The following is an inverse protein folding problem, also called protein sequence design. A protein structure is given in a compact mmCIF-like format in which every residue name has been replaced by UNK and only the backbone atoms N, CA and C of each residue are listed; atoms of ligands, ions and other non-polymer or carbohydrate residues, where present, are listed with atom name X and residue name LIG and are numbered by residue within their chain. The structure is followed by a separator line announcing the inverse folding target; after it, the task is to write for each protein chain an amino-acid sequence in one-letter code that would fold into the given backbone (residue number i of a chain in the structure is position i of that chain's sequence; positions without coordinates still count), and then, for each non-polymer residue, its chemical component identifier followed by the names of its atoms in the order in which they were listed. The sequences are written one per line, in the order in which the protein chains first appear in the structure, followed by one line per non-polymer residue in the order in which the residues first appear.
data_IF_907902225164
#
_entry.id   IF_907902225164
#
_cell.length_a   1.000
_cell.length_b   1.000
_cell.length_c   1.000
_cell.angle_alpha   90.00
_cell.angle_beta   90.00
_cell.angle_gamma   90.00
#
_symmetry.space_group_name_H-M   'P 1'
#
loop_
_entity.id
_entity.type
_entity.pdbx_description
1 polymer ?
#
# COMPACT_ATOMS: atom_id res chain seq x y z
N UNK A 1 38.65 -17.49 -64.58
CA UNK A 1 39.86 -17.50 -63.82
C UNK A 1 39.84 -15.90 -62.89
N UNK A 2 39.72 -16.00 -61.44
CA UNK A 2 40.13 -14.59 -60.78
C UNK A 2 39.16 -13.43 -60.75
N UNK A 3 38.73 -13.15 -60.00
CA UNK A 3 38.82 -12.98 -58.18
C UNK A 3 37.38 -12.27 -57.75
N UNK A 4 37.23 -13.24 -56.83
CA UNK A 4 36.12 -13.01 -55.41
C UNK A 4 36.58 -12.47 -54.42
N UNK A 5 36.21 -11.95 -53.79
CA UNK A 5 35.55 -10.91 -52.52
C UNK A 5 36.33 -9.48 -52.31
N UNK A 6 35.84 -8.70 -51.97
CA UNK A 6 35.36 -7.95 -50.66
C UNK A 6 34.85 -7.17 -50.24
N UNK A 7 33.88 -6.87 -49.62
CA UNK A 7 32.63 -5.69 -49.36
C UNK A 7 31.32 -6.44 -48.72
N UNK A 8 31.59 -6.90 -47.84
CA UNK A 8 30.42 -7.12 -46.60
C UNK A 8 30.72 -5.86 -45.43
N UNK A 9 30.38 -5.11 -45.67
CA UNK A 9 30.00 -4.10 -44.51
C UNK A 9 29.07 -4.37 -43.36
N UNK A 10 29.82 -4.61 -42.36
CA UNK A 10 29.50 -5.63 -41.08
C UNK A 10 28.80 -4.11 -40.16
N UNK A 11 27.52 -3.78 -40.44
CA UNK A 11 26.88 -2.61 -39.62
C UNK A 11 26.88 -3.18 -38.34
N UNK A 12 27.30 -3.54 -37.34
CA UNK A 12 27.56 -3.66 -36.23
C UNK A 12 26.28 -2.88 -35.49
N UNK A 13 25.25 -3.54 -35.27
CA UNK A 13 24.28 -3.14 -33.85
C UNK A 13 24.67 -3.72 -33.29
N UNK A 14 25.07 -2.78 -32.56
CA UNK A 14 25.55 -2.24 -31.12
C UNK A 14 24.31 -2.82 -30.03
N UNK A 15 23.45 -3.92 -29.82
CA UNK A 15 22.80 -4.40 -28.98
C UNK A 15 23.62 -3.81 -27.61
N UNK A 16 23.13 -2.92 -26.87
CA UNK A 16 23.09 -1.95 -25.90
C UNK A 16 21.99 -3.19 -24.79
N UNK A 17 22.57 -4.37 -24.65
CA UNK A 17 22.52 -5.16 -23.65
C UNK A 17 22.87 -4.18 -21.84
N UNK A 18 21.57 -3.52 -21.37
CA UNK A 18 21.82 -3.55 -20.30
C UNK A 18 21.96 -4.37 -19.35
N UNK A 19 23.58 -4.77 -19.26
CA UNK A 19 23.78 -5.49 -17.51
C UNK A 19 23.66 -4.91 -16.80
N UNK A 20 22.54 -5.17 -15.36
CA UNK A 20 22.17 -4.00 -14.48
C UNK A 20 23.84 -4.35 -13.46
N UNK A 21 24.24 -3.41 -13.23
CA UNK A 21 25.90 -3.27 -13.12
C UNK A 21 26.15 -3.96 -11.46
N UNK A 22 26.49 -5.27 -11.24
CA UNK A 22 26.77 -5.61 -10.07
C UNK A 22 28.04 -5.41 -9.61
N UNK A 23 27.25 -4.62 -8.36
CA UNK A 23 28.09 -3.76 -7.00
C UNK A 23 29.48 -4.63 -6.55
N UNK A 24 30.63 -3.78 -6.42
CA UNK A 24 31.74 -4.20 -6.05
C UNK A 24 31.80 -3.92 -4.58
N UNK A 25 31.60 -4.34 -3.66
CA UNK A 25 31.52 -4.10 -2.00
C UNK A 25 33.07 -3.31 -2.08
N UNK A 26 34.13 -4.07 -2.33
CA UNK A 26 36.04 -3.16 -1.87
C UNK A 26 35.90 -1.93 -2.75
N UNK A 27 35.33 -1.94 -3.54
CA UNK A 27 35.16 -0.20 -4.23
C UNK A 27 34.28 0.43 -4.05
N UNK A 28 33.15 0.06 -3.24
CA UNK A 28 32.49 0.47 -2.32
C UNK A 28 32.78 0.74 -1.02
N UNK A 29 33.66 -0.11 -0.91
CA UNK A 29 34.55 0.69 0.85
C UNK A 29 35.55 1.80 0.45
N UNK A 30 35.57 1.96 -0.86
CA UNK A 30 36.98 3.18 -1.08
C UNK A 30 36.12 3.93 -0.95
N UNK A 31 34.93 4.15 -1.63
CA UNK A 31 34.61 5.60 -2.21
C UNK A 31 33.15 5.47 -0.88
N UNK A 32 32.97 4.91 0.18
CA UNK A 32 31.98 5.14 1.61
C UNK A 32 32.92 6.21 2.15
N UNK A 33 34.09 6.79 1.89
CA UNK A 33 34.72 7.53 3.08
C UNK A 33 33.66 8.85 3.33
N UNK A 34 33.22 8.95 1.82
CA UNK A 34 32.90 11.17 1.93
C UNK A 34 31.64 10.35 2.66
N UNK A 35 30.83 9.61 3.12
CA UNK A 35 29.51 9.12 2.98
C UNK A 35 29.23 9.21 4.96
N UNK A 36 30.64 8.61 5.44
CA UNK A 36 30.76 8.17 6.96
C UNK A 36 31.00 9.43 7.41
N UNK A 37 31.12 10.62 6.91
CA UNK A 37 30.72 11.65 7.99
C UNK A 37 29.51 12.26 8.08
N UNK A 38 28.39 11.33 8.12
CA UNK A 38 27.03 11.99 8.05
C UNK A 38 26.50 10.12 8.50
N UNK A 39 27.16 9.30 7.77
CA UNK A 39 26.27 8.21 7.81
C UNK A 39 26.68 7.31 8.53
N UNK A 40 27.99 7.47 9.24
CA UNK A 40 29.09 6.73 10.09
C UNK A 40 29.73 6.25 9.62
N UNK A 41 31.02 5.66 10.22
CA UNK A 41 32.35 4.74 9.19
C UNK A 41 31.71 3.22 9.21
N UNK A 42 30.57 2.69 10.04
CA UNK A 42 30.05 1.33 9.85
C UNK A 42 28.80 1.66 9.50
N UNK A 43 28.06 2.97 8.75
CA UNK A 43 27.00 2.96 8.11
C UNK A 43 25.63 2.75 9.15
N UNK A 44 26.24 3.09 10.46
CA UNK A 44 24.90 4.03 11.33
C UNK A 44 25.51 4.90 11.84
N UNK A 45 24.47 6.24 11.29
CA UNK A 45 24.28 7.37 11.10
C UNK A 45 24.19 8.27 12.61
N UNK A 46 25.07 9.59 12.20
CA UNK A 46 25.92 9.66 13.83
C UNK A 46 24.79 10.91 14.72
N UNK A 47 23.58 11.09 13.75
CA UNK A 47 22.44 11.73 14.82
C UNK A 47 21.58 10.92 14.35
N UNK A 48 20.40 11.17 15.09
CA UNK A 48 18.93 10.63 14.79
C UNK A 48 18.26 11.26 13.12
N UNK A 49 18.59 11.84 12.72
CA UNK A 49 18.72 12.47 11.06
C UNK A 49 18.76 12.16 10.20
N UNK A 50 20.88 11.64 10.46
CA UNK A 50 21.04 10.24 9.72
C UNK A 50 20.95 9.05 9.21
N UNK A 51 19.92 8.69 8.38
CA UNK A 51 19.42 7.46 8.68
C UNK A 51 20.97 6.37 8.01
N UNK A 52 20.69 4.74 8.70
CA UNK A 52 21.63 3.85 9.12
C UNK A 52 21.29 2.66 7.48
N UNK A 53 22.40 3.01 7.07
CA UNK A 53 22.80 2.29 5.82
C UNK A 53 23.04 0.79 6.01
N UNK A 54 23.68 0.68 7.09
CA UNK A 54 24.45 -0.41 7.19
C UNK A 54 23.23 -1.86 7.54
N UNK A 55 23.74 -2.50 6.13
CA UNK A 55 22.22 -3.87 6.35
C UNK A 55 21.02 -3.64 5.30
N UNK A 56 20.78 -2.58 5.12
CA UNK A 56 19.89 -2.61 3.74
C UNK A 56 19.72 -2.52 3.18
N UNK A 57 18.67 -2.96 1.97
CA UNK A 57 18.94 -4.05 0.86
C UNK A 57 19.83 -2.64 -0.45
N UNK A 58 20.54 -3.13 -0.93
CA UNK A 58 21.19 -3.05 -2.14
C UNK A 58 20.30 -2.44 -3.23
N UNK A 59 19.36 -3.12 -3.57
CA UNK A 59 18.25 -2.40 -4.49
C UNK A 59 17.66 -1.21 -4.28
N UNK A 60 17.30 -1.16 -3.17
CA UNK A 60 17.03 0.10 -2.35
C UNK A 60 17.91 1.21 -2.06
N UNK A 61 18.91 0.96 -1.73
CA UNK A 61 20.26 2.52 -2.10
C UNK A 61 20.19 2.91 -3.20
N UNK A 62 20.35 1.83 -3.84
CA UNK A 62 20.65 2.04 -5.43
C UNK A 62 19.08 2.91 -5.80
N UNK A 63 18.02 2.43 -5.77
CA UNK A 63 17.08 3.51 -5.95
C UNK A 63 16.88 5.13 -5.15
N UNK A 64 17.64 4.88 -3.81
CA UNK A 64 17.07 5.99 -3.47
C UNK A 64 18.47 6.96 -3.69
N UNK A 65 19.15 6.92 -4.22
CA UNK A 65 20.64 7.82 -4.72
C UNK A 65 20.09 8.03 -6.14
N UNK A 66 19.18 7.06 -6.88
CA UNK A 66 18.79 7.58 -8.24
C UNK A 66 17.62 8.80 -8.16
N UNK A 67 16.66 8.22 -6.57
CA UNK A 67 15.56 9.42 -6.52
C UNK A 67 16.27 10.84 -6.19
N UNK A 68 17.58 11.16 -5.29
CA UNK A 68 17.99 11.96 -5.09
C UNK A 68 19.12 12.75 -6.15
N UNK A 69 19.60 12.04 -7.10
CA UNK A 69 19.87 12.26 -8.12
C UNK A 69 19.25 13.18 -9.39
N UNK A 70 17.88 12.12 -9.38
CA UNK A 70 16.87 12.76 -10.56
C UNK A 70 16.38 14.22 -9.31
N UNK A 71 15.90 14.42 -8.88
CA UNK A 71 14.95 14.97 -7.73
C UNK A 71 13.69 14.87 -7.48
N UNK A 72 13.35 13.23 -7.92
CA UNK A 72 12.45 12.66 -7.31
C UNK A 72 12.30 12.62 -5.48
N UNK A 73 12.97 12.85 -4.98
CA UNK A 73 13.58 12.82 -3.68
C UNK A 73 14.39 13.93 -3.40
N UNK A 74 13.56 14.94 -2.59
CA UNK A 74 14.58 16.15 -2.54
C UNK A 74 15.36 15.95 -0.83
N UNK A 75 16.23 16.16 -1.09
CA UNK A 75 16.93 16.79 0.67
C UNK A 75 18.71 17.34 -0.55
N UNK A 76 18.90 18.91 0.36
CA UNK A 76 19.84 19.39 -0.79
C UNK A 76 21.30 18.86 -0.49
N UNK A 77 21.45 18.45 0.75
CA UNK A 77 22.96 17.57 0.93
C UNK A 77 22.77 15.96 0.16
N UNK A 78 21.96 15.49 0.40
CA UNK A 78 22.02 14.13 -0.48
C UNK A 78 21.89 14.25 -1.73
N UNK A 79 21.16 14.92 -2.66
CA UNK A 79 21.58 15.75 -3.96
C UNK A 79 22.65 16.05 -4.20
N UNK A 80 22.94 16.74 -3.71
CA UNK A 80 24.66 16.99 -3.78
C UNK A 80 25.72 16.26 -3.43
N UNK A 81 25.29 14.87 -2.46
CA UNK A 81 26.53 13.78 -2.85
C UNK A 81 25.85 13.05 -3.78
N UNK A 82 24.84 12.85 -4.20
CA UNK A 82 24.12 12.02 -5.39
C UNK A 82 24.50 12.48 -6.65
N UNK A 83 24.59 13.93 -7.07
CA UNK A 83 24.68 14.40 -8.64
C UNK A 83 25.79 13.64 -9.00
N UNK A 84 26.97 13.52 -8.17
CA UNK A 84 28.47 13.16 -9.05
C UNK A 84 28.82 11.29 -9.19
N UNK A 85 27.31 10.34 -8.61
CA UNK A 85 27.58 9.24 -8.50
C UNK A 85 27.01 8.76 -9.66
N UNK A 86 28.12 7.90 -10.76
CA UNK A 86 28.22 7.11 -12.02
C UNK A 86 27.09 5.94 -11.11
N UNK A 87 26.29 5.18 -12.07
CA UNK A 87 25.56 4.04 -11.82
C UNK A 87 26.16 3.29 -11.28
N UNK A 88 27.76 2.54 -11.57
CA UNK A 88 28.68 1.26 -11.09
C UNK A 88 28.94 2.22 -9.43
N UNK A 89 29.32 3.24 -9.56
CA UNK A 89 29.35 3.97 -7.81
C UNK A 89 27.92 3.55 -7.23
N UNK A 90 27.06 4.14 -7.70
CA UNK A 90 25.52 3.54 -6.73
C UNK A 90 25.47 2.21 -6.61
N UNK A 91 26.00 1.06 -7.20
CA UNK A 91 26.04 -0.47 -7.37
C UNK A 91 26.89 -0.62 -6.43
N UNK A 92 28.29 0.02 -6.18
CA UNK A 92 29.39 -0.40 -5.75
C UNK A 92 29.17 -0.50 -3.84
N UNK A 93 28.56 0.94 -3.97
CA UNK A 93 28.19 1.37 -2.61
C UNK A 93 27.05 0.50 -1.64
N UNK A 94 26.01 0.74 -3.05
CA UNK A 94 24.65 -0.50 -1.98
C UNK A 94 25.47 -1.82 -2.03
N UNK A 95 26.32 -2.69 -2.24
CA UNK A 95 27.02 -3.68 -2.75
C UNK A 95 27.70 -3.70 -0.92
N UNK A 96 28.76 -2.75 -0.46
CA UNK A 96 29.16 -2.36 0.70
C UNK A 96 28.28 -2.36 1.72
N UNK A 97 27.79 -1.15 1.74
CA UNK A 97 26.30 -1.14 2.69
C UNK A 97 25.22 -2.05 3.40
N UNK A 98 24.81 -3.21 2.12
CA UNK A 98 24.06 -4.22 2.42
C UNK A 98 24.91 -4.81 2.87
N UNK A 99 26.28 -5.11 3.10
CA UNK A 99 26.78 -6.18 3.59
C UNK A 99 27.25 -5.51 5.01
N UNK A 100 27.49 -4.91 5.86
CA UNK A 100 27.55 -4.50 6.94
C UNK A 100 26.86 -4.81 7.94
N UNK A 101 26.89 -5.16 9.18
CA UNK A 101 25.83 -5.72 10.68
C UNK A 101 24.81 -4.44 10.81
N UNK A 102 23.40 -4.71 10.83
CA UNK A 102 22.69 -3.53 10.70
C UNK A 102 22.87 -3.21 12.53
N UNK A 103 23.77 -3.63 13.40
CA UNK A 103 23.86 -3.06 14.85
C UNK A 103 25.30 -2.14 14.96
N UNK A 104 25.70 -2.08 13.79
CA UNK A 104 27.19 -1.29 13.62
C UNK A 104 28.16 -1.98 14.09
N UNK A 105 27.98 -3.39 14.09
CA UNK A 105 29.33 -4.17 14.63
C UNK A 105 30.76 -3.97 13.92
N UNK A 106 31.82 -3.77 13.82
CA UNK A 106 32.44 -3.74 13.05
C UNK A 106 33.04 -5.08 12.99
N UNK A 107 33.49 -5.21 11.28
CA UNK A 107 34.19 -6.48 11.17
C UNK A 107 35.36 -6.69 11.92
N UNK A 108 36.00 -5.95 12.23
CA UNK A 108 37.24 -5.89 12.73
C UNK A 108 36.74 -5.90 14.37
N UNK A 109 36.54 -6.91 14.81
CA UNK A 109 36.42 -6.97 16.49
C UNK A 109 37.87 -7.09 17.33
N UNK A 110 37.91 -5.56 17.73
CA UNK A 110 37.97 -4.90 19.18
C UNK A 110 37.41 -3.95 20.04
N UNK A 111 36.73 -4.44 20.79
CA UNK A 111 35.78 -3.54 21.23
C UNK A 111 35.47 -3.05 22.38
N UNK A 112 34.70 -1.79 22.20
CA UNK A 112 34.70 -0.69 23.25
C UNK A 112 33.06 -0.72 22.86
N UNK A 113 32.02 -0.89 23.98
CA UNK A 113 30.79 -0.95 24.16
C UNK A 113 30.60 0.72 24.74
N UNK A 114 29.91 1.47 24.14
CA UNK A 114 29.65 2.93 23.94
C UNK A 114 27.88 3.34 24.80
N UNK A 115 27.45 2.77 26.33
CA UNK A 115 25.99 2.83 26.65
C UNK A 115 25.48 3.36 25.68
N UNK A 116 24.13 3.35 25.68
CA UNK A 116 22.94 3.47 25.44
C UNK A 116 22.92 5.12 26.57
N UNK A 117 22.49 6.30 26.07
CA UNK A 117 21.97 7.51 26.75
C UNK A 117 20.81 7.31 26.47
N UNK A 118 19.65 7.52 27.15
CA UNK A 118 18.28 7.59 27.45
C UNK A 118 18.18 9.49 27.88
N UNK A 119 17.89 9.95 26.70
CA UNK A 119 17.84 11.44 26.97
C UNK A 119 15.75 11.45 27.29
N UNK A 120 16.34 12.09 28.59
CA UNK A 120 14.93 12.32 29.35
C UNK A 120 14.74 14.16 29.20
N UNK A 121 13.66 14.32 28.50
CA UNK A 121 13.21 15.57 28.42
C UNK A 121 11.74 15.56 29.04
N UNK A 122 12.04 16.58 29.81
CA UNK A 122 10.36 17.38 30.72
C UNK A 122 10.06 18.45 30.39
N UNK A 123 9.04 19.08 29.87
CA UNK A 123 8.08 19.89 30.12
C UNK A 123 6.89 19.82 30.04
N UNK A 124 5.38 20.03 30.64
CA UNK A 124 4.15 19.61 29.98
C UNK A 124 3.59 20.51 28.36
N UNK A 125 2.62 19.99 27.58
CA UNK A 125 1.61 18.75 27.49
C UNK A 125 1.65 19.02 25.78
N UNK A 126 1.53 17.82 25.44
CA UNK A 126 1.43 17.34 23.84
C UNK A 126 1.79 15.95 23.58
N UNK A 127 0.95 14.73 23.74
CA UNK A 127 0.85 13.02 23.94
C UNK A 127 2.11 12.34 24.50
N UNK A 128 2.11 11.71 24.93
CA UNK A 128 3.26 10.71 25.22
C UNK A 128 2.87 9.45 24.34
N UNK A 129 4.08 9.35 23.41
CA UNK A 129 3.85 7.86 22.64
C UNK A 129 4.02 6.91 23.10
N UNK A 130 2.67 6.25 22.50
CA UNK A 130 3.00 4.75 22.97
C UNK A 130 3.48 3.76 21.48
N UNK A 131 4.42 3.10 22.40
CA UNK A 131 5.00 1.83 21.71
C UNK A 131 3.83 0.95 21.39
N UNK A 132 3.02 0.81 21.97
CA UNK A 132 2.38 -0.48 21.93
C UNK A 132 1.26 -0.29 20.72
N UNK A 133 0.34 1.17 20.92
CA UNK A 133 -0.26 1.84 19.94
C UNK A 133 0.45 1.82 18.43
N UNK A 134 1.19 2.02 18.64
CA UNK A 134 2.88 2.18 17.00
C UNK A 134 3.04 0.58 16.23
N UNK A 135 3.46 -0.54 17.80
CA UNK A 135 3.33 -1.61 17.56
C UNK A 135 1.75 -2.18 16.76
N UNK A 136 0.74 -2.00 17.31
CA UNK A 136 -0.58 -2.27 16.43
C UNK A 136 -0.92 -1.79 14.99
N UNK A 137 -0.28 -0.74 14.90
CA UNK A 137 -0.61 0.10 13.86
C UNK A 137 0.09 -0.47 12.36
N UNK A 138 1.47 -0.58 13.20
CA UNK A 138 2.58 -1.43 12.41
C UNK A 138 1.84 -2.96 11.58
N UNK A 139 1.43 -3.59 12.90
CA UNK A 139 1.73 -5.26 12.44
C UNK A 139 -0.22 -5.32 12.06
N UNK A 140 -1.16 -4.25 12.57
CA UNK A 140 -2.58 -4.72 11.77
C UNK A 140 -3.28 -3.52 11.12
N UNK A 141 -2.03 -2.40 10.65
CA UNK A 141 -2.93 -1.15 10.07
C UNK A 141 -4.29 -0.35 11.11
N UNK A 142 -4.84 0.80 9.72
CA UNK A 142 -6.14 0.59 10.56
C UNK A 142 -6.65 1.17 8.75
N UNK A 143 -7.54 -0.70 8.67
CA UNK A 143 -8.29 -0.37 7.10
C UNK A 143 -9.57 0.33 7.14
N UNK A 144 -10.33 0.85 8.30
CA UNK A 144 -11.32 2.09 8.27
C UNK A 144 -10.78 3.16 7.64
N UNK A 145 -9.48 3.69 8.34
CA UNK A 145 -8.81 5.09 7.31
C UNK A 145 -8.07 4.35 6.23
N UNK A 146 -7.74 3.64 5.28
CA UNK A 146 -6.97 3.18 4.22
C UNK A 146 -5.47 3.28 4.68
N UNK A 147 -5.07 2.67 6.12
CA UNK A 147 -3.59 2.42 6.44
C UNK A 147 -3.97 0.65 6.64
N UNK A 148 -3.25 0.28 5.73
CA UNK A 148 -2.99 -1.09 5.64
C UNK A 148 -1.45 -0.90 6.66
N UNK A 149 -1.53 -2.42 6.90
CA UNK A 149 -0.82 -3.09 7.95
C UNK A 149 0.76 -3.20 7.45
N UNK A 150 1.45 -2.41 7.98
CA UNK A 150 2.99 -2.36 7.38
C UNK A 150 3.58 -3.21 7.41
N UNK A 151 3.54 -4.30 8.46
CA UNK A 151 4.76 -5.50 8.53
C UNK A 151 4.34 -6.37 7.11
N UNK A 152 3.28 -6.34 6.33
CA UNK A 152 3.01 -6.91 5.05
C UNK A 152 4.09 -6.62 3.83
N UNK A 153 4.65 -5.33 4.15
CA UNK A 153 5.73 -4.82 3.14
C UNK A 153 6.85 -4.77 3.77
N UNK A 154 7.29 -4.28 4.90
CA UNK A 154 8.34 -4.03 5.75
C UNK A 154 8.59 -5.19 6.70
N UNK A 155 7.98 -6.48 6.22
CA UNK A 155 8.26 -7.36 7.37
C UNK A 155 8.44 -7.24 9.05
N UNK A 156 8.32 -8.97 9.52
CA UNK A 156 8.33 -8.89 10.96
C UNK A 156 9.52 -7.65 12.28
N UNK A 157 9.11 -6.53 12.76
CA UNK A 157 9.87 -6.12 13.44
C UNK A 157 10.66 -5.07 12.48
N UNK A 158 9.62 -4.80 11.02
CA UNK A 158 10.74 -4.08 10.29
C UNK A 158 11.98 -4.77 9.27
N UNK A 159 11.90 -6.31 9.76
CA UNK A 159 13.00 -6.86 8.52
C UNK A 159 12.70 -7.46 7.78
N UNK A 160 12.47 -6.38 6.26
CA UNK A 160 11.87 -7.09 5.46
C UNK A 160 12.87 -7.91 4.29
N UNK A 161 12.32 -8.82 4.00
CA UNK A 161 13.03 -9.91 3.16
C UNK A 161 12.97 -9.41 1.67
N UNK A 162 12.19 -8.45 1.18
CA UNK A 162 11.80 -8.18 0.08
C UNK A 162 12.71 -7.08 -0.37
N UNK A 163 13.43 -6.75 -1.47
CA UNK A 163 14.59 -6.26 -1.45
C UNK A 163 14.34 -4.77 -2.00
N UNK A 164 13.22 -4.56 -2.40
CA UNK A 164 12.60 -3.05 -2.70
C UNK A 164 12.32 -2.05 -1.84
N UNK A 165 11.70 -2.87 -0.61
CA UNK A 165 11.17 -2.63 0.85
C UNK A 165 12.05 -2.60 1.81
N UNK A 166 12.02 -0.94 2.36
CA UNK A 166 13.69 -0.92 3.29
C UNK A 166 13.63 -1.76 4.36
N UNK A 167 14.48 -1.83 5.00
CA UNK A 167 14.52 -2.47 6.27
C UNK A 167 14.05 -1.02 7.01
N UNK A 168 12.95 -1.26 8.14
CA UNK A 168 13.09 -0.30 9.21
C UNK A 168 13.67 -0.82 10.78
N UNK A 169 13.66 -1.57 11.01
CA UNK A 169 14.35 -2.59 11.99
C UNK A 169 15.53 -1.40 12.53
N UNK A 170 16.29 -1.11 13.27
CA UNK A 170 17.64 -0.48 14.14
C UNK A 170 17.54 0.95 12.73
N UNK A 171 16.72 1.48 12.41
CA UNK A 171 16.40 2.50 12.21
C UNK A 171 16.24 3.85 13.27
N UNK A 172 16.91 4.81 12.68
CA UNK A 172 16.50 6.12 13.71
C UNK A 172 15.34 6.47 13.60
N UNK A 173 14.72 6.10 15.11
CA UNK A 173 12.92 6.44 15.49
C UNK A 173 12.75 7.67 14.91
N UNK A 174 13.56 8.58 14.87
CA UNK A 174 13.58 10.25 14.34
C UNK A 174 13.30 10.67 12.88
N UNK A 175 14.33 9.36 12.59
CA UNK A 175 14.34 9.19 10.79
C UNK A 175 13.20 8.85 10.40
N UNK A 176 12.82 7.98 10.81
CA UNK A 176 11.14 7.13 10.29
C UNK A 176 10.35 7.78 10.48
N UNK A 177 10.03 8.81 11.85
CA UNK A 177 9.33 9.89 11.83
C UNK A 177 9.83 10.88 10.89
N UNK A 178 10.50 11.04 10.71
CA UNK A 178 10.97 12.37 9.80
C UNK A 178 10.21 11.93 8.30
N UNK A 179 10.15 11.03 7.74
CA UNK A 179 9.99 9.83 6.45
C UNK A 179 8.43 9.95 6.42
N UNK A 180 7.74 9.50 7.66
CA UNK A 180 6.38 9.26 7.39
C UNK A 180 5.68 10.90 7.13
N UNK A 181 6.52 11.90 7.88
CA UNK A 181 6.01 13.15 8.11
C UNK A 181 6.40 13.66 6.31
N UNK A 182 7.37 13.30 5.46
CA UNK A 182 7.54 13.70 4.49
C UNK A 182 6.39 13.25 3.04
N UNK A 183 5.95 11.55 3.58
CA UNK A 183 4.96 11.09 2.98
C UNK A 183 3.40 11.99 3.38
N UNK A 184 3.48 12.31 4.46
CA UNK A 184 1.99 12.80 4.79
C UNK A 184 2.31 13.78 4.23
N UNK A 185 2.81 14.51 4.03
CA UNK A 185 2.72 16.19 3.76
C UNK A 185 3.56 16.36 1.94
N UNK A 186 3.57 14.94 1.03
CA UNK A 186 3.97 15.05 0.05
C UNK A 186 5.37 15.93 -0.36
N UNK A 187 6.32 15.97 0.40
CA UNK A 187 7.52 16.57 0.43
C UNK A 187 8.46 14.97 -0.13
N UNK A 188 8.06 14.05 0.13
CA UNK A 188 8.87 12.71 -0.52
C UNK A 188 7.43 12.20 -1.39
N UNK A 189 7.50 11.31 -2.37
CA UNK A 189 6.96 10.92 -3.43
C UNK A 189 6.83 9.52 -3.46
N UNK A 190 5.64 8.33 -3.13
CA UNK A 190 5.58 7.20 -3.17
C UNK A 190 4.12 6.63 -3.04
N UNK A 191 3.55 6.68 -4.29
CA UNK A 191 2.37 6.27 -4.17
C UNK A 191 1.13 5.85 -2.96
N UNK A 192 2.35 4.27 -2.34
CA UNK A 192 1.52 3.41 -1.26
C UNK A 192 2.01 4.16 -0.16
N UNK A 193 2.98 4.71 0.50
CA UNK A 193 3.60 5.60 1.56
C UNK A 193 2.84 6.94 1.69
N UNK A 194 2.73 7.64 0.62
CA UNK A 194 1.38 8.96 0.28
C UNK A 194 0.41 8.47 0.53
N UNK A 195 -0.34 7.12 0.88
CA UNK A 195 -1.79 7.12 1.05
C UNK A 195 -1.43 6.67 2.25
N UNK A 196 -0.96 5.66 3.06
CA UNK A 196 -0.45 5.35 4.44
C UNK A 196 -0.63 6.12 5.12
N UNK A 197 1.01 7.26 5.30
CA UNK A 197 1.36 7.99 6.23
C UNK A 197 0.23 9.38 5.78
N UNK A 198 -0.26 9.52 4.64
CA UNK A 198 -1.06 10.78 4.74
C UNK A 198 -2.37 10.63 5.40
N UNK A 199 -3.02 9.45 5.55
CA UNK A 199 -4.40 9.42 6.75
C UNK A 199 -3.74 8.92 8.50
N UNK A 200 -2.12 9.10 8.37
CA UNK A 200 -2.12 8.69 10.08
C UNK A 200 -1.90 10.25 10.36
N UNK A 201 -2.14 10.16 12.12
CA UNK A 201 -2.07 11.34 12.76
C UNK A 201 -0.40 11.82 13.02
N UNK A 202 -0.58 13.22 13.59
CA UNK A 202 1.07 13.27 14.12
C UNK A 202 1.29 12.25 15.29
N UNK A 203 0.25 11.68 16.18
CA UNK A 203 0.15 11.11 17.35
C UNK A 203 0.89 9.73 17.32
N UNK A 204 -0.09 8.97 15.55
CA UNK A 204 0.62 7.74 15.08
C UNK A 204 1.64 7.78 14.57
N UNK A 205 2.35 8.80 14.32
CA UNK A 205 3.72 8.68 13.48
C UNK A 205 5.04 9.06 15.12
N UNK A 206 4.57 9.57 15.88
CA UNK A 206 4.95 9.49 17.17
C UNK A 206 4.83 8.07 17.93
N UNK A 207 3.71 7.66 17.85
CA UNK A 207 3.77 6.12 18.52
C UNK A 207 4.63 4.88 17.00
N UNK A 208 4.72 4.86 16.44
CA UNK A 208 5.59 4.33 15.36
C UNK A 208 7.04 4.79 15.31
N UNK A 209 7.60 5.92 15.69
CA UNK A 209 8.45 6.05 16.26
C UNK A 209 9.08 5.45 17.21
N UNK A 210 8.23 5.36 18.35
CA UNK A 210 8.18 5.09 19.67
C UNK A 210 8.49 3.28 19.57
N UNK A 211 7.69 2.66 18.66
CA UNK A 211 7.43 1.16 18.57
C UNK A 211 9.04 1.46 18.12
N UNK A 212 9.67 1.72 17.05
CA UNK A 212 11.01 1.06 16.42
C UNK A 212 12.11 1.64 17.31
N UNK A 213 11.85 2.04 18.54
CA UNK A 213 12.61 2.86 19.45
C UNK A 213 13.46 1.29 20.41
N UNK A 214 12.57 0.99 20.22
CA UNK A 214 12.51 -0.64 21.34
C UNK A 214 11.58 -1.72 20.74
N UNK A 215 11.67 -2.39 19.45
CA UNK A 215 10.72 -3.21 19.17
C UNK A 215 10.66 -4.46 20.09
N UNK A 216 11.73 -4.82 20.72
CA UNK A 216 11.77 -5.84 22.28
C UNK A 216 11.41 -5.67 23.22
N UNK A 217 10.66 -4.70 23.54
CA UNK A 217 10.31 -4.04 24.57
C UNK A 217 8.66 -4.28 24.87
N UNK A 218 8.25 -4.18 23.42
CA UNK A 218 6.69 -4.94 23.00
C UNK A 218 6.37 -5.81 22.51
N UNK A 219 7.80 -7.01 22.30
CA UNK A 219 7.48 -8.01 21.56
C UNK A 219 6.27 -9.35 22.47
N UNK A 220 5.91 -9.06 23.46
CA UNK A 220 5.31 -9.62 24.00
C UNK A 220 3.64 -9.15 24.35
N UNK A 221 3.78 -7.70 23.71
CA UNK A 221 2.51 -6.87 24.05
C UNK A 221 1.36 -7.92 22.70
N UNK A 222 0.36 -8.12 23.12
CA UNK A 222 -0.70 -8.49 22.15
C UNK A 222 -1.16 -7.39 21.44
N UNK A 223 -0.95 -7.03 19.72
CA UNK A 223 -1.53 -6.06 19.11
C UNK A 223 -2.81 -5.88 19.20
N UNK A 224 -3.33 -5.25 19.43
CA UNK A 224 -4.79 -4.53 19.79
C UNK A 224 -5.46 -3.46 18.23
N UNK A 225 -6.18 -4.11 17.62
CA UNK A 225 -7.22 -3.01 16.84
C UNK A 225 -7.49 -1.93 17.48
N UNK A 226 -6.93 -0.77 17.50
CA UNK A 226 -7.52 0.73 17.86
C UNK A 226 -8.43 0.70 16.72
N UNK A 227 -9.68 0.03 16.52
CA UNK A 227 -11.06 0.41 16.09
C UNK A 227 -11.31 2.00 16.69
N UNK A 228 -11.39 2.82 16.30
CA UNK A 228 -12.70 3.56 16.77
C UNK A 228 -13.97 2.84 16.25
N UNK A 229 -14.43 2.68 16.87
CA UNK A 229 -15.90 2.30 16.48
C UNK A 229 -16.21 3.75 16.02
N UNK A 230 -16.96 2.87 14.73
CA UNK A 230 -18.09 4.08 13.34
C UNK A 230 -18.68 4.31 14.77
N UNK A 231 -18.93 5.48 14.64
CA UNK A 231 -19.26 6.19 15.67
C UNK A 231 -20.92 6.07 15.53
N UNK A 232 -22.07 4.87 16.38
CA UNK A 232 -23.32 5.13 16.31
C UNK A 232 -23.93 6.39 16.13
N UNK A 233 -23.69 7.22 15.00
CA UNK A 233 -24.28 8.21 14.67
C UNK A 233 -26.02 8.10 14.90
N UNK A 234 -26.29 9.42 15.37
CA UNK A 234 -28.05 9.79 14.97
C UNK A 234 -28.43 8.62 13.38
N UNK A 235 -27.27 9.27 12.39
CA UNK A 235 -28.16 9.08 11.14
C UNK A 235 -27.89 6.92 10.79
N UNK A 236 -26.66 6.66 11.39
CA UNK A 236 -26.88 5.43 11.59
C UNK A 236 -28.11 4.48 12.05
N UNK A 237 -28.70 4.71 12.82
CA UNK A 237 -29.86 4.23 14.48
C UNK A 237 -30.74 4.07 13.08
N UNK A 238 -31.35 5.97 12.49
CA UNK A 238 -32.31 6.25 11.58
C UNK A 238 -32.25 5.18 10.54
N UNK A 239 -30.63 5.23 9.82
CA UNK A 239 -30.65 4.07 8.82
C UNK A 239 -31.04 2.68 8.97
N UNK A 240 -30.99 2.45 10.25
CA UNK A 240 -30.93 0.98 10.26
C UNK A 240 -32.70 0.67 10.07
N UNK A 241 -33.84 1.53 11.05
CA UNK A 241 -34.93 1.65 10.46
C UNK A 241 -35.29 1.85 9.25
N UNK A 242 -34.56 2.58 8.24
CA UNK A 242 -35.21 3.02 6.93
C UNK A 242 -34.54 1.84 6.44
N UNK A 243 -33.65 1.11 6.42
CA UNK A 243 -32.90 -0.08 5.84
C UNK A 243 -33.51 -1.57 5.94
N UNK A 244 -34.83 -1.69 6.73
CA UNK A 244 -35.57 -2.57 7.12
C UNK A 244 -35.93 -3.21 6.02
N UNK A 245 -36.92 -2.85 4.77
CA UNK A 245 -37.41 -3.35 3.90
C UNK A 245 -35.90 -3.99 2.70
N UNK A 246 -34.46 -3.38 2.72
CA UNK A 246 -33.31 -4.01 2.16
C UNK A 246 -32.96 -4.95 2.90
N UNK A 247 -33.28 -5.30 3.79
CA UNK A 247 -32.52 -6.56 4.69
C UNK A 247 -33.30 -7.93 4.33
N UNK A 248 -34.48 -7.94 3.41
CA UNK A 248 -34.80 -8.85 3.32
C UNK A 248 -34.34 -10.06 1.58
N UNK A 249 -33.43 -9.08 1.57
CA UNK A 249 -32.62 -9.46 0.69
C UNK A 249 -31.19 -9.11 0.31
N UNK A 250 -30.58 -8.41 1.26
CA UNK A 250 -29.29 -7.70 1.15
C UNK A 250 -28.29 -8.37 2.92
N UNK A 251 -29.44 -9.06 3.17
CA UNK A 251 -28.84 -9.55 4.89
C UNK A 251 -29.47 -8.52 6.13
N UNK A 252 -29.91 -8.88 6.98
CA UNK A 252 -29.97 -8.70 8.48
C UNK A 252 -28.71 -7.17 8.44
N UNK A 253 -27.80 -7.56 8.73
CA UNK A 253 -26.75 -6.53 8.65
C UNK A 253 -26.03 -5.93 7.58
N UNK A 254 -26.59 -6.45 5.88
CA UNK A 254 -25.81 -6.40 4.81
C UNK A 254 -24.99 -7.43 4.52
N UNK A 255 -25.22 -8.65 4.75
CA UNK A 255 -24.24 -9.96 5.07
C UNK A 255 -24.98 -11.03 3.95
N UNK A 256 -25.49 -10.43 2.83
CA UNK A 256 -26.86 -11.39 1.95
C UNK A 256 -26.04 -12.89 1.81
N UNK A 257 -26.67 -14.21 2.16
CA UNK A 257 -26.39 -15.16 1.99
C UNK A 257 -26.83 -15.94 0.80
N UNK A 258 -27.55 -14.80 -0.20
CA UNK A 258 -28.17 -15.23 -1.68
C UNK A 258 -26.93 -14.82 -2.12
N UNK A 259 -26.65 -15.56 -3.53
CA UNK A 259 -25.22 -15.47 -4.24
C UNK A 259 -25.54 -14.70 -5.02
N UNK A 260 -26.74 -13.90 -5.68
CA UNK A 260 -26.90 -13.00 -6.52
C UNK A 260 -26.92 -11.76 -5.97
N UNK A 261 -27.13 -11.76 -4.42
CA UNK A 261 -27.47 -10.24 -3.91
C UNK A 261 -26.46 -9.74 -3.26
N UNK A 262 -25.65 -8.70 -3.11
CA UNK A 262 -24.48 -7.97 -3.32
C UNK A 262 -25.08 -7.60 -1.59
N UNK A 263 -23.89 -8.17 -0.85
CA UNK A 263 -23.42 -7.86 0.34
C UNK A 263 -23.23 -6.24 0.21
N UNK A 264 -23.71 -5.40 1.24
CA UNK A 264 -24.18 -3.80 1.23
C UNK A 264 -22.77 -3.56 2.67
N UNK A 265 -23.05 -4.34 3.55
CA UNK A 265 -22.08 -4.51 4.85
C UNK A 265 -21.00 -4.21 4.60
N UNK A 266 -19.63 -2.90 5.52
CA UNK A 266 -18.38 -2.14 5.59
C UNK A 266 -18.68 -1.84 3.68
N UNK A 267 -19.27 -1.69 2.82
CA UNK A 267 -19.43 -0.30 1.69
C UNK A 267 -19.17 0.78 1.98
N UNK A 268 -18.54 1.67 1.06
CA UNK A 268 -18.24 3.05 1.72
C UNK A 268 -19.98 3.49 0.92
N UNK A 269 -20.04 4.44 1.92
CA UNK A 269 -21.15 5.02 2.36
C UNK A 269 -21.68 6.00 0.73
N UNK A 270 -20.61 7.36 -0.09
CA UNK A 270 -20.79 7.74 -1.03
C UNK A 270 -20.97 6.36 -2.25
N UNK A 271 -20.67 5.35 -2.28
CA UNK A 271 -20.92 4.11 -3.22
C UNK A 271 -22.26 4.05 -2.81
N UNK A 272 -22.75 3.31 -1.97
CA UNK A 272 -23.64 3.39 -1.88
C UNK A 272 -24.72 4.26 -2.30
N UNK A 273 -24.93 5.70 -2.04
CA UNK A 273 -25.73 6.73 -2.13
C UNK A 273 -26.38 6.60 -3.41
N UNK A 274 -24.41 6.69 -4.29
CA UNK A 274 -24.56 6.64 -5.62
C UNK A 274 -24.98 6.60 -6.39
N UNK A 275 -25.44 4.78 -5.67
CA UNK A 275 -25.74 3.52 -6.72
C UNK A 275 -27.33 3.70 -6.58
N UNK A 276 -28.11 4.19 -5.32
CA UNK A 276 -28.95 4.58 -5.20
C UNK A 276 -29.70 5.57 -5.95
N UNK A 277 -29.14 6.72 -5.89
CA UNK A 277 -29.50 7.95 -7.26
C UNK A 277 -29.78 7.46 -8.06
N UNK A 278 -28.27 6.60 -9.25
CA UNK A 278 -28.82 6.19 -10.15
C UNK A 278 -29.54 4.66 -10.27
N UNK A 279 -30.45 3.93 -9.40
CA UNK A 279 -31.17 3.19 -9.63
C UNK A 279 -32.55 4.18 -9.49
N UNK A 280 -32.52 4.72 -9.26
CA UNK A 280 -33.81 6.18 -8.98
C UNK A 280 -33.46 6.67 -10.42
N UNK A 281 -33.06 7.41 -10.90
CA UNK A 281 -32.26 8.23 -12.12
C UNK A 281 -32.74 7.39 -13.22
N UNK A 282 -32.25 5.94 -13.16
CA UNK A 282 -32.46 4.94 -14.18
C UNK A 282 -31.28 4.80 -14.94
N UNK A 283 -30.28 5.52 -14.55
CA UNK A 283 -28.64 5.70 -14.95
C UNK A 283 -27.67 4.02 -14.73
N UNK A 284 -28.32 3.65 -13.85
CA UNK A 284 -28.26 2.06 -13.68
C UNK A 284 -29.68 1.53 -13.39
N UNK A 285 -29.60 0.51 -14.46
CA UNK A 285 -30.85 -0.39 -14.98
C UNK A 285 -31.17 -1.17 -13.94
N UNK A 286 -32.31 -1.64 -12.95
CA UNK A 286 -32.33 -2.83 -12.98
C UNK A 286 -34.12 -3.04 -12.46
N UNK A 287 -34.63 -3.87 -12.63
CA UNK A 287 -35.84 -4.10 -12.74
C UNK A 287 -36.48 -4.06 -11.12
N UNK A 288 -35.47 -4.67 -10.15
CA UNK A 288 -36.10 -4.70 -8.61
C UNK A 288 -35.65 -3.44 -7.73
N UNK A 289 -33.76 -3.26 -8.18
CA UNK A 289 -33.55 -1.63 -7.41
C UNK A 289 -33.61 -0.55 -7.74
N UNK A 290 -34.79 0.01 -9.04
CA UNK A 290 -35.11 1.16 -9.35
C UNK A 290 -36.77 1.13 -8.91
N UNK A 291 -37.30 0.43 -8.29
CA UNK A 291 -38.70 0.51 -8.35
C UNK A 291 -38.39 1.08 -6.26
N UNK A 292 -37.23 0.04 -5.98
CA UNK A 292 -37.09 0.26 -4.29
C UNK A 292 -36.65 1.71 -4.38
N UNK A 293 -35.36 1.95 -4.96
CA UNK A 293 -35.29 3.46 -5.08
C UNK A 293 -35.58 4.72 -5.25
N UNK A 294 -36.70 4.32 -6.19
CA UNK A 294 -37.76 5.59 -6.46
C UNK A 294 -38.33 5.86 -5.19
N UNK A 295 -38.74 5.59 -4.16
CA UNK A 295 -39.54 5.51 -3.61
C UNK A 295 -38.38 6.13 -2.19
N UNK A 296 -37.13 6.58 -2.31
CA UNK A 296 -36.17 7.23 -1.45
C UNK A 296 -36.40 8.47 -1.26
N UNK A 297 -36.08 9.44 -0.66
CA UNK A 297 -35.21 10.62 -0.38
C UNK A 297 -33.83 11.12 -0.19
N UNK A 298 -33.74 11.45 -0.90
CA UNK A 298 -31.72 11.95 -0.70
C UNK A 298 -31.43 11.39 0.81
N UNK A 299 -31.85 12.17 1.93
CA UNK A 299 -31.67 11.87 3.03
C UNK A 299 -31.86 10.00 3.78
N UNK A 300 -32.91 9.64 2.92
CA UNK A 300 -32.93 8.11 3.27
C UNK A 300 -31.92 7.25 2.64
N UNK A 301 -31.40 7.79 1.40
CA UNK A 301 -30.38 7.31 0.88
C UNK A 301 -29.13 7.52 1.54
N UNK A 302 -28.82 8.79 2.29
CA UNK A 302 -27.07 8.84 2.78
C UNK A 302 -27.42 8.44 4.22
N UNK A 303 -28.51 7.84 5.23
CA UNK A 303 -28.76 7.41 6.26
C UNK A 303 -29.23 5.58 6.39
N UNK A 304 -29.52 5.31 5.11
CA UNK A 304 -29.80 3.84 4.89
C UNK A 304 -28.03 3.48 4.40
N UNK A 305 -27.11 3.91 3.58
CA UNK A 305 -25.62 3.91 3.39
C UNK A 305 -24.73 3.90 4.52
N UNK A 306 -25.35 4.72 5.55
CA UNK A 306 -24.46 5.42 6.78
C UNK A 306 -24.75 4.01 7.35
N UNK A 307 -25.94 3.22 7.53
CA UNK A 307 -26.11 2.44 8.37
C UNK A 307 -25.24 1.05 7.69
N UNK A 308 -25.45 0.98 6.63
CA UNK A 308 -24.61 -0.55 5.81
C UNK A 308 -23.46 -0.24 6.35
N UNK A 309 -22.50 0.60 5.88
CA UNK A 309 -20.97 1.03 6.15
C UNK A 309 -20.84 1.03 7.48
N UNK A 310 -21.72 0.66 8.70
CA UNK A 310 -21.05 1.05 9.44
C UNK A 310 -20.86 -0.74 10.05
N UNK A 311 -21.39 -1.47 9.44
CA UNK A 311 -22.07 -2.85 9.46
C UNK A 311 -20.60 -3.59 9.13
N UNK A 312 -19.85 -4.57 9.84
CA UNK A 312 -18.63 -5.43 9.87
C UNK A 312 -19.10 -6.53 8.10
N UNK A 313 -18.26 -6.76 7.76
CA UNK A 313 -17.98 -7.56 6.45
C UNK A 313 -17.79 -9.26 7.23
N UNK A 314 -18.81 -10.00 6.72
CA UNK A 314 -18.47 -11.30 7.02
C UNK A 314 -18.29 -12.05 5.26
N UNK A 315 -16.81 -12.72 5.19
CA UNK A 315 -15.98 -13.13 4.34
C UNK A 315 -16.29 -14.77 4.57
N UNK A 316 -17.03 -15.22 3.69
CA UNK A 316 -17.45 -16.40 3.54
C UNK A 316 -15.81 -17.33 3.57
N UNK A 317 -15.75 -18.67 3.88
CA UNK A 317 -14.23 -19.17 3.99
C UNK A 317 -14.63 -19.94 2.59
N UNK A 318 -13.87 -19.72 2.00
CA UNK A 318 -14.23 -19.86 -0.22
C UNK A 318 -12.20 -20.03 -0.07
N UNK A 319 -12.48 -20.89 -0.72
CA UNK A 319 -11.00 -21.41 -1.63
C UNK A 319 -11.06 -19.88 -2.79
N UNK A 320 -9.79 -19.33 -2.51
CA UNK A 320 -9.74 -18.29 -3.76
C UNK A 320 -8.97 -18.79 -5.18
N UNK A 321 -8.79 -18.04 -5.76
CA UNK A 321 -8.49 -18.00 -7.04
C UNK A 321 -6.71 -17.75 -7.17
N UNK A 322 -6.00 -18.79 -7.64
CA UNK A 322 -3.80 -18.22 -7.83
C UNK A 322 -4.43 -17.71 -9.15
N UNK A 323 -5.28 -17.88 -10.45
CA UNK A 323 -5.26 -16.97 -11.02
C UNK A 323 -6.02 -15.61 -11.26
N UNK A 324 -7.12 -15.65 -10.49
CA UNK A 324 -7.57 -14.28 -9.88
C UNK A 324 -6.58 -12.95 -9.72
N UNK A 325 -6.31 -14.65 -8.37
CA UNK A 325 -5.19 -13.25 -7.68
C UNK A 325 -4.30 -13.08 -8.15
N UNK A 326 -3.18 -13.07 -9.27
CA UNK A 326 -2.11 -13.19 -10.36
C UNK A 326 -3.17 -11.96 -11.32
N UNK A 327 -4.03 -12.23 -12.14
CA UNK A 327 -4.97 -11.12 -12.68
C UNK A 327 -5.24 -9.97 -12.03
N UNK A 328 -5.60 -9.75 -10.68
CA UNK A 328 -5.88 -9.41 -9.51
C UNK A 328 -4.80 -7.77 -9.41
N UNK A 329 -3.64 -8.62 -8.95
CA UNK A 329 -2.24 -7.73 -8.40
C UNK A 329 -1.58 -7.32 -9.75
N UNK A 330 -1.36 -7.94 -10.90
CA UNK A 330 -0.41 -7.88 -11.86
C UNK A 330 -0.87 -7.11 -12.68
N UNK A 331 -2.38 -7.87 -13.20
CA UNK A 331 -3.59 -7.48 -14.09
C UNK A 331 -2.56 -8.24 -15.42
N UNK A 332 -2.53 -7.58 -16.73
CA UNK A 332 -2.06 -8.21 -17.74
C UNK A 332 -1.56 -7.20 -19.01
N UNK A 333 0.05 -6.90 -18.78
CA UNK A 333 0.22 -5.83 -19.76
C UNK A 333 -0.11 -6.19 -21.58
N UNK A 334 -0.03 -7.42 -21.81
CA UNK A 334 0.05 -7.73 -23.04
C UNK A 334 -1.63 -7.85 -23.81
N UNK A 335 -2.35 -8.04 -22.82
CA UNK A 335 -3.80 -7.55 -22.48
C UNK A 335 -4.26 -6.25 -22.50
N UNK A 336 -3.68 -5.52 -22.24
CA UNK A 336 -3.68 -3.89 -21.53
C UNK A 336 -4.68 -4.47 -20.37
N UNK A 337 -4.83 -5.64 -19.93
CA UNK A 337 -5.69 -5.13 -18.43
C UNK A 337 -4.63 -4.83 -17.34
N UNK A 338 -5.38 -3.51 -16.74
CA UNK A 338 -4.65 -2.65 -15.46
C UNK A 338 -5.19 -3.60 -14.56
N UNK A 339 -3.69 -3.66 -13.45
CA UNK A 339 -4.73 -4.63 -12.29
C UNK A 339 -6.03 -4.32 -11.36
N UNK A 340 -6.19 -4.52 -11.43
CA UNK A 340 -7.16 -4.36 -10.19
C UNK A 340 -7.19 -3.78 -8.99
N UNK A 341 -5.59 -3.92 -8.39
CA UNK A 341 -5.48 -3.38 -7.18
C UNK A 341 -4.84 -2.14 -6.97
N UNK A 342 -4.93 -1.66 -8.03
CA UNK A 342 -4.43 -0.01 -8.22
C UNK A 342 -6.32 1.01 -8.50
N UNK A 343 -6.72 0.42 -8.35
CA UNK A 343 -8.00 1.07 -7.79
C UNK A 343 -8.73 0.55 -6.35
N UNK A 344 -8.62 -0.63 -6.69
CA UNK A 344 -9.04 -1.35 -5.18
C UNK A 344 -8.84 -1.72 -4.61
N UNK A 345 -7.51 -1.41 -4.39
CA UNK A 345 -6.30 -1.55 -3.31
C UNK A 345 -6.07 -2.89 -2.77
N UNK A 346 -4.96 -3.57 -2.24
CA UNK A 346 -4.65 -4.93 -1.68
C UNK A 346 -5.43 -5.86 -1.79
N UNK A 347 -6.22 -5.22 -0.58
CA UNK A 347 -6.76 -5.98 0.34
C UNK A 347 -8.75 -6.00 -0.47
N UNK A 348 -8.83 -4.97 -1.95
CA UNK A 348 -10.42 -5.41 -2.52
C UNK A 348 -10.98 -4.12 -1.38
N UNK A 349 -10.30 -3.26 -0.48
CA UNK A 349 -11.05 -2.51 0.09
C UNK A 349 -11.90 -1.23 -0.69
N UNK A 350 -10.92 -0.70 -1.84
CA UNK A 350 -11.37 0.17 -2.82
C UNK A 350 -10.78 1.93 -1.81
N UNK A 351 -11.27 2.83 -2.13
CA UNK A 351 -11.38 4.12 -1.66
C UNK A 351 -13.06 4.74 -1.92
N UNK A 352 -13.25 5.23 -0.90
CA UNK A 352 -14.31 6.02 -1.05
C UNK A 352 -14.66 7.14 -1.48
N UNK A 353 -13.47 8.25 -1.14
CA UNK A 353 -13.26 9.38 -1.62
C UNK A 353 -13.38 9.39 -3.13
N UNK A 354 -12.73 8.78 -3.65
CA UNK A 354 -12.43 7.97 -5.13
C UNK A 354 -12.85 7.61 -6.11
N UNK A 355 -14.09 7.12 -4.72
CA UNK A 355 -15.47 6.60 -5.85
C UNK A 355 -15.15 4.56 -5.87
N UNK A 356 -14.48 4.24 -5.92
CA UNK A 356 -13.77 2.93 -5.73
C UNK A 356 -14.68 1.98 -4.98
N UNK A 357 -15.51 0.75 -5.47
CA UNK A 357 -16.08 0.38 -4.57
C UNK A 357 -15.06 -0.97 -3.52
N UNK A 358 -15.62 -1.07 -2.29
CA UNK A 358 -14.92 -2.20 -1.63
C UNK A 358 -15.97 -3.68 -2.37
N UNK A 359 -14.59 -4.33 -3.08
CA UNK A 359 -15.00 -5.53 -3.74
C UNK A 359 -14.82 -7.44 -2.78
N UNK A 360 -13.73 -6.78 -1.81
CA UNK A 360 -13.79 -8.15 -1.03
C UNK A 360 -14.56 -8.58 -0.29
N UNK A 361 -14.85 -9.87 -0.46
CA UNK A 361 -15.67 -10.90 0.47
C UNK A 361 -17.26 -10.47 0.02
N UNK A 362 -17.03 -9.90 -1.13
CA UNK A 362 -18.37 -9.95 -1.61
C UNK A 362 -19.24 -11.26 -2.65
N UNK A 363 -20.30 -11.11 -3.01
CA UNK A 363 -20.72 -12.86 -3.39
C UNK A 363 -20.02 -12.84 -4.92
N UNK A 364 -19.23 -14.30 -5.49
CA UNK A 364 -18.78 -14.71 -6.17
C UNK A 364 -19.84 -14.25 -7.38
N UNK A 365 -20.96 -15.09 -7.54
CA UNK A 365 -21.94 -14.68 -8.17
C UNK A 365 -22.44 -12.96 -8.65
N UNK A 366 -22.25 -12.16 -7.61
CA UNK A 366 -22.70 -10.82 -8.58
C UNK A 366 -21.48 -10.15 -8.46
N UNK A 367 -20.31 -10.40 -8.22
CA UNK A 367 -19.14 -10.13 -8.48
C UNK A 367 -18.66 -10.39 -10.26
N UNK A 368 -18.66 -11.54 -10.29
CA UNK A 368 -18.76 -12.13 -12.27
C UNK A 368 -19.99 -11.43 -13.16
N UNK A 369 -21.33 -11.27 -12.50
CA UNK A 369 -22.42 -10.66 -12.49
C UNK A 369 -22.63 -8.98 -13.10
N UNK A 370 -21.64 -8.54 -12.35
CA UNK A 370 -21.13 -6.99 -12.69
C UNK A 370 -20.14 -6.96 -13.73
N UNK A 371 -18.76 -7.96 -13.36
CA UNK A 371 -18.04 -7.63 -14.77
C UNK A 371 -18.38 -7.89 -16.45
N UNK A 372 -19.67 -8.66 -16.44
CA UNK A 372 -20.34 -9.13 -17.44
C UNK A 372 -21.24 -8.04 -17.82
N UNK A 373 -21.52 -7.30 -17.28
CA UNK A 373 -22.50 -6.09 -17.10
C UNK A 373 -21.69 -5.11 -17.73
N UNK A 374 -20.47 -5.08 -17.54
CA UNK A 374 -19.72 -3.73 -17.51
C UNK A 374 -18.96 -4.31 -19.00
N UNK A 375 -18.77 -5.60 -19.79
CA UNK A 375 -18.36 -5.75 -20.57
C UNK A 375 -19.37 -5.48 -21.73
N UNK A 376 -20.55 -5.79 -21.33
CA UNK A 376 -21.56 -5.82 -22.50
C UNK A 376 -22.40 -4.44 -22.91
N UNK A 377 -21.73 -3.79 -21.58
CA UNK A 377 -22.49 -2.52 -21.87
C UNK A 377 -23.60 -2.19 -21.06
N UNK A 378 -24.10 -3.18 -20.51
CA UNK A 378 -25.62 -3.29 -19.88
C UNK A 378 -25.66 -2.27 -18.84
N UNK A 379 -24.23 -1.93 -17.89
CA UNK A 379 -23.85 -1.40 -16.71
C UNK A 379 -22.62 -0.09 -16.82
N UNK A 380 -23.07 0.69 -17.20
CA UNK A 380 -22.44 1.94 -17.61
C UNK A 380 -22.49 3.24 -16.84
N UNK A 381 -22.97 3.15 -15.57
CA UNK A 381 -22.48 3.93 -14.83
C UNK A 381 -21.61 4.49 -14.02
N UNK A 382 -20.05 3.77 -14.73
CA UNK A 382 -18.63 3.97 -14.32
C UNK A 382 -18.23 4.97 -15.16
N UNK A 383 -17.62 5.62 -13.82
CA UNK A 383 -16.78 7.14 -14.51
C UNK A 383 -15.61 6.73 -15.32
N UNK A 384 -15.54 7.69 -16.32
CA UNK A 384 -14.60 7.81 -17.18
C UNK A 384 -14.68 6.55 -18.21
N UNK A 385 -15.61 5.64 -18.07
CA UNK A 385 -15.79 4.30 -18.77
C UNK A 385 -14.78 3.24 -17.85
N UNK A 386 -14.41 3.44 -16.97
CA UNK A 386 -13.15 3.11 -16.28
C UNK A 386 -13.21 1.62 -16.19
N UNK A 387 -14.29 0.72 -15.83
CA UNK A 387 -14.99 -0.70 -15.77
C UNK A 387 -15.41 -1.07 -16.97
N UNK A 388 -15.78 -0.26 -17.74
CA UNK A 388 -16.26 -0.93 -18.94
C UNK A 388 -14.69 -1.23 -19.96
N UNK A 389 -13.66 -0.65 -19.61
CA UNK A 389 -12.80 -0.15 -20.47
C UNK A 389 -11.35 -1.84 -19.91
N UNK A 390 -12.12 -1.96 -18.70
CA UNK A 390 -10.87 -3.01 -17.91
C UNK A 390 -12.17 -4.33 -18.10
N UNK A 391 -13.29 -4.56 -18.24
CA UNK A 391 -14.21 -5.54 -18.34
C UNK A 391 -14.02 -6.12 -19.89
N UNK A 392 -14.14 -5.21 -20.79
CA UNK A 392 -14.46 -5.62 -21.99
C UNK A 392 -13.09 -6.49 -22.36
N UNK A 393 -12.11 -6.27 -21.93
CA UNK A 393 -10.30 -7.43 -21.95
C UNK A 393 -10.49 -8.65 -21.52
N UNK A 394 -11.55 -8.61 -20.42
CA UNK A 394 -11.59 -9.96 -19.46
C UNK A 394 -12.53 -11.15 -20.36
N UNK A 395 -12.12 -12.43 -20.49
CA UNK A 395 -12.58 -13.31 -21.05
C UNK A 395 -13.70 -13.91 -20.07
N UNK A 396 -14.30 -14.74 -20.04
CA UNK A 396 -15.46 -15.72 -19.21
C UNK A 396 -14.93 -15.96 -18.31
N UNK A 397 -13.27 -16.72 -18.41
CA UNK A 397 -12.48 -17.32 -17.13
C UNK A 397 -11.91 -16.79 -16.50
N UNK A 398 -11.68 -15.15 -17.24
CA UNK A 398 -10.88 -14.52 -16.43
C UNK A 398 -11.62 -14.04 -14.95
N UNK A 399 -12.92 -13.61 -15.97
CA UNK A 399 -14.29 -13.17 -14.87
C UNK A 399 -14.49 -14.14 -13.58
N UNK A 400 -14.58 -15.37 -14.15
CA UNK A 400 -14.75 -16.31 -12.96
C UNK A 400 -13.93 -16.94 -11.85
N UNK A 401 -12.32 -16.61 -12.24
CA UNK A 401 -11.18 -16.54 -11.90
C UNK A 401 -11.17 -15.18 -10.34
N UNK A 402 -11.44 -14.05 -11.14
CA UNK A 402 -11.34 -12.68 -10.46
C UNK A 402 -12.54 -12.92 -9.09
N UNK A 403 -13.52 -13.12 -10.04
CA UNK A 403 -14.64 -13.34 -8.61
C UNK A 403 -14.66 -14.15 -7.83
N UNK A 404 -13.88 -15.62 -7.91
CA UNK A 404 -13.65 -16.45 -6.63
C UNK A 404 -12.53 -15.86 -5.79
N UNK A 405 -11.49 -14.82 -6.26
CA UNK A 405 -10.68 -14.60 -5.88
C UNK A 405 -11.04 -13.22 -4.41
N UNK A 406 -11.64 -12.47 -5.35
CA UNK A 406 -12.29 -10.83 -4.67
C UNK A 406 -13.15 -11.45 -3.59
N UNK A 407 -13.97 -12.78 -4.04
CA UNK A 407 -14.88 -13.21 -2.73
C UNK A 407 -14.27 -13.37 -1.93
N UNK A 408 -13.12 -14.48 -1.83
CA UNK A 408 -12.12 -14.65 -0.95
C UNK A 408 -11.28 -13.65 -0.06
N UNK A 409 -11.46 -12.95 -0.57
CA UNK A 409 -10.15 -11.52 0.92
C UNK A 409 -10.85 -11.51 1.50
N UNK A 410 -10.20 -10.53 2.80
CA UNK A 410 -10.44 -10.84 3.89
C UNK A 410 -10.43 -9.61 4.19
#
# INVERSE_FOLDING_TARGET
MRHILTSLIITLLSINIAVAATGDADAGKAKSATCAGCHGANGIGISDTFPNLAGQHADYIVVQLKAFKSGERENSLMSSMAAGLSEQDMADLAAYFTALPRNGASQDTSATEASTSAATIKAPTAYVPDPAAGKSLFELGDPSRNIASCIGCHGSEGNSKVLIYPNLANQHPEYIATQLMNFKNKDRINYAMNQFAGNMTNNEIADMAAYFADTAAVANVVSRRVTPSAPVTAEVIAGKTKAATCTACHGADGNSLVAIYPKLAGQHADYIVKQLQEFKSGARENAVMGPMASALSEQDMVEIASYFAAQKIIVADLEGSNIGKKLYLGGDAKRKITACVACHGVNGKGSGKAGFPVIAGQNEAYLKAQLMQFKNGERYNDYNSMMRSVASKLSASDMDELAKYMASMK
#
